data_IF_290713387477
#
_entry.id   IF_290713387477
#
_cell.length_a   1.000
_cell.length_b   1.000
_cell.length_c   1.000
_cell.angle_alpha   90.00
_cell.angle_beta   90.00
_cell.angle_gamma   90.00
#
_symmetry.space_group_name_H-M   'P 1'
#
loop_
_entity.id
_entity.type
_entity.pdbx_description
1 polymer ?
#
# COMPACT_ATOMS: atom_id res chain seq x y z
N UNK A 1 -16.55 -17.74 11.77
CA UNK A 1 -16.02 -17.17 10.34
C UNK A 1 -14.63 -18.01 9.39
N UNK A 2 -14.97 -18.11 8.37
CA UNK A 2 -13.46 -18.16 7.70
C UNK A 2 -12.66 -17.37 7.04
N UNK A 3 -11.21 -17.25 7.83
CA UNK A 3 -10.44 -16.23 7.29
C UNK A 3 -9.14 -16.65 6.58
N UNK A 4 -8.29 -15.92 5.92
CA UNK A 4 -7.24 -16.69 5.33
C UNK A 4 -6.47 -15.40 4.87
N UNK A 5 -4.89 -15.45 5.34
CA UNK A 5 -4.12 -14.57 4.99
C UNK A 5 -3.18 -14.46 3.48
N UNK A 6 -3.48 -14.09 3.12
CA UNK A 6 -2.85 -13.29 1.75
C UNK A 6 -1.97 -12.67 1.44
N UNK A 7 -0.40 -12.65 0.84
CA UNK A 7 0.44 -11.93 0.28
C UNK A 7 0.50 -11.32 -0.77
N UNK A 8 0.11 -10.02 -1.41
CA UNK A 8 0.20 -9.56 -2.58
C UNK A 8 1.20 -8.54 -2.95
N UNK A 9 1.64 -8.32 -4.27
CA UNK A 9 3.14 -7.68 -4.25
C UNK A 9 2.00 -6.37 -5.23
N UNK A 10 1.63 -5.37 -4.93
CA UNK A 10 1.46 -3.93 -5.47
C UNK A 10 2.30 -3.13 -6.16
N UNK A 11 1.81 -2.81 -7.55
CA UNK A 11 2.60 -1.56 -7.86
C UNK A 11 2.01 -0.38 -8.06
N UNK A 12 2.71 0.93 -7.33
CA UNK A 12 2.46 2.25 -7.03
C UNK A 12 2.93 3.05 -8.02
N UNK A 13 2.50 4.42 -8.63
CA UNK A 13 2.76 5.41 -9.66
C UNK A 13 2.57 6.28 -8.55
N UNK A 14 3.80 6.83 -7.73
CA UNK A 14 3.71 8.36 -7.45
C UNK A 14 4.24 9.32 -7.98
N UNK A 15 3.35 10.16 -8.36
CA UNK A 15 3.83 11.63 -9.01
C UNK A 15 3.55 13.06 -8.21
N UNK A 16 4.14 13.79 -8.66
CA UNK A 16 4.29 15.18 -7.46
C UNK A 16 5.21 16.13 -8.32
N UNK A 17 3.86 17.16 -8.30
CA UNK A 17 4.14 18.43 -9.81
C UNK A 17 5.23 19.39 -8.49
N UNK A 18 5.12 19.59 -7.31
CA UNK A 18 5.76 20.34 -6.86
C UNK A 18 7.28 20.37 -6.65
N UNK A 19 7.95 18.91 -7.21
CA UNK A 19 9.32 18.43 -6.68
C UNK A 19 10.14 18.45 -8.00
N UNK A 20 10.79 18.42 -8.68
CA UNK A 20 11.82 17.99 -9.51
C UNK A 20 12.19 17.03 -9.69
N UNK A 21 12.50 15.82 -8.42
CA UNK A 21 12.57 14.54 -8.38
C UNK A 21 11.65 13.88 -6.80
N UNK A 22 11.13 13.44 -6.23
CA UNK A 22 10.59 12.46 -6.03
C UNK A 22 11.91 11.23 -4.99
N UNK A 23 12.03 11.42 -4.30
CA UNK A 23 13.39 10.75 -3.60
C UNK A 23 12.92 9.55 -2.70
N UNK A 24 14.38 8.53 -2.57
CA UNK A 24 13.73 7.52 -1.90
C UNK A 24 12.82 7.65 -0.28
N UNK A 25 13.41 8.78 0.36
CA UNK A 25 13.20 9.18 1.63
C UNK A 25 11.67 9.51 1.52
N UNK A 26 10.76 10.50 0.46
CA UNK A 26 9.78 10.57 0.09
C UNK A 26 8.58 9.36 -0.01
N UNK A 27 9.56 8.17 -0.37
CA UNK A 27 8.35 7.14 -1.08
C UNK A 27 8.78 6.69 0.45
N UNK A 28 9.66 6.09 0.95
CA UNK A 28 9.67 5.79 2.71
C UNK A 28 8.65 6.12 3.29
N UNK A 29 8.96 7.82 3.36
CA UNK A 29 6.97 8.34 3.92
C UNK A 29 5.86 8.17 3.75
N UNK A 30 6.00 8.40 2.41
CA UNK A 30 4.61 7.85 1.54
C UNK A 30 4.03 6.57 2.08
N UNK A 31 5.27 5.41 2.04
CA UNK A 31 4.75 4.17 2.77
C UNK A 31 4.56 4.11 3.73
N UNK A 32 4.97 4.51 4.37
CA UNK A 32 5.03 4.52 6.19
C UNK A 32 3.42 5.46 6.64
N UNK A 33 3.28 6.45 6.24
CA UNK A 33 2.34 7.42 6.55
C UNK A 33 0.49 7.01 5.66
N UNK A 34 0.99 6.50 4.62
CA UNK A 34 -0.16 5.80 4.03
C UNK A 34 -1.12 5.07 4.37
N UNK A 35 -2.17 5.28 5.21
CA UNK A 35 -3.41 4.30 5.27
C UNK A 35 -4.13 3.54 3.72
N UNK A 36 -3.81 2.40 3.65
CA UNK A 36 -3.96 1.21 2.72
C UNK A 36 -5.00 1.00 2.62
N UNK A 37 -5.76 1.44 2.13
CA UNK A 37 -7.28 1.06 2.09
C UNK A 37 -7.98 0.26 1.11
N UNK A 38 -8.38 -1.03 1.07
CA UNK A 38 -8.41 -1.97 -0.14
C UNK A 38 -9.95 -2.22 0.02
N UNK A 39 -10.52 -1.93 -1.18
CA UNK A 39 -12.15 -2.28 -1.70
C UNK A 39 -12.32 -3.94 -1.43
N UNK A 40 -13.41 -4.21 -0.52
CA UNK A 40 -14.06 -5.43 -0.43
C UNK A 40 -14.99 -5.67 -1.98
N UNK A 41 -14.71 -6.86 -2.23
CA UNK A 41 -15.69 -7.32 -3.51
C UNK A 41 -16.91 -8.48 -2.25
N UNK A 42 -17.93 -8.10 -2.71
CA UNK A 42 -19.04 -9.53 -2.61
C UNK A 42 -19.22 -8.98 -0.91
N UNK A 43 -19.44 -10.31 -0.76
CA UNK A 43 -19.33 -11.04 0.66
C UNK A 43 -17.83 -11.28 1.50
N UNK A 44 -16.54 -10.92 0.36
CA UNK A 44 -15.63 -10.52 1.47
C UNK A 44 -15.02 -9.40 2.11
N UNK A 45 -14.98 -9.55 3.44
CA UNK A 45 -14.39 -8.07 4.21
C UNK A 45 -13.04 -8.41 4.30
N UNK A 46 -12.44 -7.31 3.62
CA UNK A 46 -11.14 -7.33 4.16
C UNK A 46 -10.74 -6.46 5.66
N UNK A 47 -10.17 -7.09 6.98
CA UNK A 47 -10.52 -6.69 8.26
C UNK A 47 -9.03 -6.41 8.87
N UNK A 48 -8.12 -6.61 7.80
CA UNK A 48 -6.97 -5.71 8.15
C UNK A 48 -5.64 -6.49 7.36
N UNK A 49 -4.92 -5.08 7.26
CA UNK A 49 -4.25 -4.45 6.13
C UNK A 49 -2.70 -4.38 6.89
N UNK A 50 -1.42 -4.84 6.22
CA UNK A 50 -0.22 -4.38 6.66
C UNK A 50 0.78 -4.83 4.95
N UNK A 51 1.47 -3.17 5.28
CA UNK A 51 2.48 -3.34 4.34
C UNK A 51 4.01 -3.99 4.78
N UNK A 52 4.29 -5.19 4.03
CA UNK A 52 5.17 -6.49 4.98
C UNK A 52 6.55 -6.18 4.19
N UNK A 53 6.40 -5.32 3.49
CA UNK A 53 7.82 -4.73 2.72
C UNK A 53 8.07 -4.11 1.55
N UNK A 54 9.07 -3.87 1.20
CA UNK A 54 8.91 -2.76 -0.87
C UNK A 54 10.05 -4.21 -1.22
N UNK A 55 9.51 -4.13 -2.30
CA UNK A 55 10.26 -4.99 -2.92
C UNK A 55 11.79 -4.18 -3.90
N UNK A 56 12.84 -4.32 -3.16
CA UNK A 56 13.91 -3.32 -3.64
C UNK A 56 14.79 -4.02 -5.16
#
# INVERSE_FOLDING_TARGET
MATKTVYITVRLDIENDKVEQITDEDVQELIAETDYSFGSMGDFKITDTEICGTND
#
